data_IF_722843350026
#
_entry.id   IF_722843350026
#
_cell.length_a   1.000
_cell.length_b   1.000
_cell.length_c   1.000
_cell.angle_alpha   90.00
_cell.angle_beta   90.00
_cell.angle_gamma   90.00
#
_symmetry.space_group_name_H-M   'P 1'
#
loop_
_entity.id
_entity.type
_entity.pdbx_description
1 polymer ?
#
# COMPACT_ATOMS: atom_id res chain seq x y z
N UNK A 1 7.60 27.54 -10.00
CA UNK A 1 6.23 26.90 -10.09
C UNK A 1 5.77 25.70 -10.52
N UNK A 2 4.45 24.40 -10.02
CA UNK A 2 4.28 23.30 -10.66
C UNK A 2 3.58 23.43 -12.21
N UNK A 3 4.21 22.85 -13.18
CA UNK A 3 3.93 22.72 -14.86
C UNK A 3 2.47 21.69 -14.27
N UNK A 4 1.71 22.21 -15.45
CA UNK A 4 0.24 21.62 -16.11
C UNK A 4 1.12 19.74 -16.49
N UNK A 5 1.89 19.64 -17.22
CA UNK A 5 2.31 18.19 -17.47
C UNK A 5 2.30 17.67 -16.18
N UNK A 6 3.27 18.11 -15.65
CA UNK A 6 3.97 17.07 -14.17
C UNK A 6 2.82 16.80 -13.69
N UNK A 7 1.35 18.03 -13.57
CA UNK A 7 0.33 17.50 -12.57
C UNK A 7 -0.49 16.65 -13.29
N UNK A 8 -0.11 16.74 -14.49
CA UNK A 8 -1.17 15.81 -15.31
C UNK A 8 -0.53 14.26 -15.25
N UNK A 9 0.75 14.68 -15.21
CA UNK A 9 1.41 12.54 -14.70
C UNK A 9 1.00 12.66 -13.60
N UNK A 10 0.93 13.03 -12.64
CA UNK A 10 0.41 12.78 -11.37
C UNK A 10 -0.85 12.55 -11.47
N UNK A 11 -1.66 12.63 -12.30
CA UNK A 11 -3.07 12.67 -12.38
C UNK A 11 -3.05 11.03 -12.81
N UNK A 12 -2.63 10.92 -14.03
CA UNK A 12 -2.32 9.48 -14.82
C UNK A 12 -1.91 8.51 -14.03
N UNK A 13 -1.12 8.55 -13.51
CA UNK A 13 -0.11 7.41 -12.08
C UNK A 13 -1.48 7.35 -11.23
N UNK A 14 -1.96 8.27 -10.49
CA UNK A 14 -3.11 8.28 -9.47
C UNK A 14 -3.79 7.33 -9.95
N UNK A 15 -4.87 7.98 -11.35
CA UNK A 15 -5.85 7.00 -12.35
C UNK A 15 -5.49 5.77 -11.94
N UNK A 16 -4.36 5.13 -13.02
CA UNK A 16 -4.25 4.38 -12.96
C UNK A 16 -4.94 2.55 -12.07
N UNK A 17 -4.78 2.47 -11.18
CA UNK A 17 -5.53 1.52 -10.24
C UNK A 17 -6.76 1.67 -9.72
N UNK A 18 -7.40 3.32 -9.98
CA UNK A 18 -8.91 3.70 -9.23
C UNK A 18 -9.66 4.40 -9.95
N UNK A 19 -9.93 3.70 -11.28
CA UNK A 19 -10.86 3.79 -12.23
C UNK A 19 -12.50 3.49 -12.05
N UNK A 20 -12.23 2.83 -10.92
CA UNK A 20 -13.52 1.83 -10.61
C UNK A 20 -14.00 2.84 -9.13
N UNK A 21 -13.51 4.04 -8.77
CA UNK A 21 -13.96 4.40 -7.76
C UNK A 21 -14.82 5.28 -7.82
N UNK A 22 -15.87 6.25 -7.17
CA UNK A 22 -16.98 6.66 -7.09
C UNK A 22 -16.16 8.44 -7.05
N UNK A 23 -15.31 8.71 -5.90
CA UNK A 23 -14.47 9.99 -6.32
C UNK A 23 -13.87 10.12 -7.70
N UNK A 24 -13.05 9.00 -8.05
CA UNK A 24 -12.39 9.10 -9.71
C UNK A 24 -13.24 8.94 -10.85
N UNK A 25 -14.29 8.69 -10.36
CA UNK A 25 -14.96 9.08 -11.01
C UNK A 25 -15.31 10.30 -11.58
N UNK A 26 -16.31 10.89 -10.71
CA UNK A 26 -16.27 12.29 -10.53
C UNK A 26 -15.74 13.33 -10.65
N UNK A 27 -14.30 13.21 -10.58
CA UNK A 27 -13.26 14.30 -10.98
C UNK A 27 -12.94 13.40 -12.50
N UNK A 28 -12.90 12.59 -12.74
CA UNK A 28 -12.58 12.12 -14.30
C UNK A 28 -14.08 12.97 -15.34
N UNK A 29 -14.88 12.75 -14.71
CA UNK A 29 -16.33 13.99 -15.63
C UNK A 29 -15.74 15.29 -15.71
N UNK A 30 -15.19 15.56 -15.42
CA UNK A 30 -14.26 17.18 -15.82
C UNK A 30 -12.85 17.38 -15.42
N UNK A 31 -12.07 16.08 -15.69
CA UNK A 31 -10.63 16.15 -15.44
C UNK A 31 -9.91 17.35 -15.98
N UNK A 32 -9.74 17.89 -17.16
CA UNK A 32 -8.79 18.99 -17.39
C UNK A 32 -9.40 20.29 -16.69
N UNK A 33 -10.47 20.76 -16.63
CA UNK A 33 -11.16 21.84 -15.63
C UNK A 33 -10.84 21.89 -14.25
N UNK A 34 -10.63 20.74 -13.42
CA UNK A 34 -10.40 19.83 -12.45
C UNK A 34 -8.79 20.29 -12.10
N UNK A 35 -7.98 20.28 -12.85
CA UNK A 35 -6.91 19.93 -12.58
C UNK A 35 -5.87 21.14 -12.94
N UNK A 36 -6.86 22.33 -14.19
CA UNK A 36 -6.42 23.33 -14.12
C UNK A 36 -6.96 24.23 -12.79
N UNK A 37 -7.84 23.92 -12.34
CA UNK A 37 -8.28 24.78 -10.76
C UNK A 37 -7.42 23.87 -9.71
N UNK A 38 -6.81 22.87 -9.75
CA UNK A 38 -6.02 22.33 -8.73
C UNK A 38 -4.91 23.07 -9.08
N UNK A 39 -4.22 22.74 -10.10
CA UNK A 39 -2.92 23.47 -10.32
C UNK A 39 -2.79 25.21 -10.35
N UNK A 40 -4.12 26.06 -9.79
CA UNK A 40 -4.51 27.49 -10.25
C UNK A 40 -4.27 27.16 -8.37
N UNK A 41 -4.88 26.76 -7.93
CA UNK A 41 -4.72 26.37 -6.30
C UNK A 41 -3.33 26.71 -5.35
N UNK A 42 -2.72 25.40 -6.01
CA UNK A 42 -1.45 25.43 -5.87
C UNK A 42 -0.27 26.65 -6.32
N UNK A 43 -0.34 27.21 -7.40
CA UNK A 43 0.25 28.01 -7.90
C UNK A 43 -0.20 29.13 -7.14
N UNK A 44 -1.05 29.44 -6.64
CA UNK A 44 -1.75 30.72 -5.53
C UNK A 44 -1.47 30.55 -4.10
N UNK A 45 -0.83 29.44 -4.22
CA UNK A 45 -0.57 29.01 -2.41
C UNK A 45 -2.61 28.58 -1.86
N UNK A 46 -3.27 28.87 -2.16
CA UNK A 46 -4.95 28.59 -1.81
C UNK A 46 -5.27 27.38 -1.83
N UNK A 47 -4.50 26.30 -1.97
CA UNK A 47 -4.84 25.19 -2.00
C UNK A 47 -4.56 24.30 -0.49
N UNK A 48 -6.11 23.53 -0.08
CA UNK A 48 -6.55 23.04 0.87
C UNK A 48 -6.71 21.87 0.73
N UNK A 49 -6.22 20.52 1.79
CA UNK A 49 -6.02 18.96 1.62
C UNK A 49 -7.83 19.03 2.33
N UNK A 50 -8.39 18.53 1.22
CA UNK A 50 -9.73 17.82 1.51
C UNK A 50 -10.48 17.13 2.53
N UNK A 51 -11.89 17.00 2.77
CA UNK A 51 -12.03 15.94 3.71
C UNK A 51 -11.71 14.37 3.51
N UNK A 52 -11.22 14.14 4.55
CA UNK A 52 -10.50 12.65 4.51
C UNK A 52 -11.86 11.52 4.52
N UNK A 53 -12.03 10.30 3.79
CA UNK A 53 -13.00 9.09 4.20
C UNK A 53 -12.14 8.59 5.73
N UNK A 54 -12.80 8.14 6.71
CA UNK A 54 -11.93 7.14 7.92
C UNK A 54 -12.96 5.91 8.10
N UNK A 55 -12.58 4.62 8.19
CA UNK A 55 -12.93 3.84 8.02
C UNK A 55 -12.14 2.68 8.95
N UNK A 56 -12.41 1.25 9.58
CA UNK A 56 -11.84 0.83 10.08
C UNK A 56 -11.79 -0.51 9.27
N UNK A 57 -10.79 -1.26 9.13
CA UNK A 57 -10.48 -2.65 8.50
C UNK A 57 -10.16 -3.52 9.81
N UNK A 58 -11.21 -4.36 9.28
CA UNK A 58 -10.26 -5.13 10.76
C UNK A 58 -9.64 -6.39 10.21
N UNK A 59 -9.22 -6.69 8.83
CA UNK A 59 -8.71 -8.10 8.44
C UNK A 59 -7.42 -7.44 8.01
N UNK A 60 -6.09 -8.20 8.50
CA UNK A 60 -5.86 -9.53 9.14
C UNK A 60 -5.96 -8.54 10.88
N UNK A 61 -5.70 -7.73 10.94
CA UNK A 61 -5.98 -6.55 12.44
C UNK A 61 -6.77 -5.63 12.56
N UNK A 62 -7.63 -5.33 13.35
CA UNK A 62 -8.12 -3.81 13.25
C UNK A 62 -7.04 -2.37 13.01
N UNK A 63 -7.37 -1.79 11.94
CA UNK A 63 -6.93 -0.81 11.86
C UNK A 63 -7.62 0.28 11.21
N UNK A 64 -7.11 1.50 11.69
CA UNK A 64 -7.82 2.76 11.39
C UNK A 64 -6.82 3.22 10.06
N UNK A 65 -7.95 3.58 9.00
CA UNK A 65 -7.74 3.98 7.41
C UNK A 65 -8.29 5.46 7.18
N UNK A 66 -6.85 5.98 6.82
CA UNK A 66 -7.82 7.29 6.47
C UNK A 66 -7.41 8.01 4.68
N UNK A 67 -8.66 7.61 3.99
CA UNK A 67 -8.39 7.61 2.35
C UNK A 67 -8.62 9.39 2.09
N UNK A 68 -7.78 9.84 1.89
CA UNK A 68 -8.07 11.26 0.68
C UNK A 68 -8.78 11.17 0.01
N UNK A 69 -9.52 12.59 -0.57
CA UNK A 69 -10.10 12.65 -1.73
C UNK A 69 -9.40 12.63 -2.94
N UNK A 70 -9.53 12.14 -4.20
CA UNK A 70 -9.00 12.09 -5.25
C UNK A 70 -8.16 13.23 -5.59
N UNK A 71 -8.62 14.14 -5.73
CA UNK A 71 -7.58 15.42 -5.89
C UNK A 71 -6.21 15.50 -4.97
N UNK A 72 -6.53 15.19 -3.96
CA UNK A 72 -5.45 15.00 -2.96
C UNK A 72 -4.86 13.91 -3.02
N UNK A 73 -5.38 13.14 -3.49
CA UNK A 73 -4.20 11.79 -3.89
C UNK A 73 -3.31 12.38 -5.23
N UNK A 74 -3.87 13.10 -5.69
CA UNK A 74 -3.20 13.79 -6.99
C UNK A 74 -2.15 13.78 -7.07
N UNK A 75 -2.16 14.83 -5.76
CA UNK A 75 -0.52 15.90 -5.08
C UNK A 75 0.05 14.63 -3.97
N UNK A 76 -0.18 13.52 -3.50
CA UNK A 76 0.19 12.72 -3.34
C UNK A 76 1.31 11.47 -4.53
N UNK A 77 0.86 11.82 -5.56
CA UNK A 77 1.32 10.92 -6.80
C UNK A 77 1.87 11.92 -7.13
N UNK A 78 2.37 13.28 -6.61
CA UNK A 78 3.20 14.60 -7.49
C UNK A 78 4.38 14.48 -6.50
N UNK A 79 4.56 14.61 -5.47
CA UNK A 79 5.33 14.62 -3.72
C UNK A 79 5.75 13.17 -4.19
N UNK A 80 5.13 11.78 -5.07
CA UNK A 80 5.96 10.71 -4.99
C UNK A 80 6.65 10.78 -5.99
N UNK A 81 6.34 10.93 -7.14
CA UNK A 81 7.04 11.08 -8.72
C UNK A 81 8.13 11.68 -8.44
N UNK A 82 7.96 12.84 -8.08
CA UNK A 82 9.46 13.63 -7.72
C UNK A 82 10.40 13.65 -6.32
N UNK A 83 10.14 12.54 -5.29
CA UNK A 83 11.11 11.94 -4.08
C UNK A 83 11.33 10.51 -3.94
N UNK A 84 10.68 10.12 -4.47
CA UNK A 84 10.51 8.15 -4.88
C UNK A 84 12.39 8.00 -5.79
N UNK A 85 12.44 8.52 -6.90
CA UNK A 85 13.69 8.54 -7.63
C UNK A 85 14.83 8.62 -6.88
N UNK A 86 14.66 9.99 -6.11
CA UNK A 86 15.52 10.62 -4.74
C UNK A 86 15.80 9.76 -3.78
N UNK A 87 14.63 9.33 -2.68
CA UNK A 87 14.67 8.22 -1.83
C UNK A 87 15.24 7.19 -2.10
N UNK A 88 15.06 6.52 -3.63
CA UNK A 88 15.32 5.13 -3.85
C UNK A 88 17.18 5.24 -3.79
N UNK A 89 17.54 6.23 -3.79
CA UNK A 89 19.25 6.43 -3.83
C UNK A 89 19.47 6.44 -2.48
N UNK A 90 18.59 6.59 -1.29
CA UNK A 90 18.92 6.71 0.11
C UNK A 90 18.40 5.57 0.93
N UNK A 91 18.34 4.16 0.34
CA UNK A 91 17.36 3.31 0.75
C UNK A 91 18.73 2.05 0.91
N UNK A 92 18.63 1.20 1.91
CA UNK A 92 19.30 0.67 1.79
C UNK A 92 18.43 -1.04 0.99
N UNK A 93 19.68 -1.42 0.53
CA UNK A 93 19.17 -2.58 -0.21
C UNK A 93 18.22 -3.67 0.32
N UNK A 94 18.42 -3.28 1.88
CA UNK A 94 17.63 -4.67 2.88
C UNK A 94 16.17 -3.75 3.47
N UNK A 95 15.61 -3.21 2.62
CA UNK A 95 14.37 -2.58 2.74
C UNK A 95 13.39 -2.94 1.84
N UNK A 96 12.72 -3.74 2.18
CA UNK A 96 11.88 -4.52 1.21
C UNK A 96 10.18 -3.72 0.73
N UNK A 97 9.58 -2.74 1.72
CA UNK A 97 8.57 -2.58 1.25
C UNK A 97 8.23 -1.25 0.31
N UNK A 98 7.22 -1.33 -0.52
CA UNK A 98 6.58 -0.32 -1.32
C UNK A 98 8.12 0.48 -2.26
N UNK A 99 8.93 -0.84 -2.60
CA UNK A 99 10.03 -0.35 -3.71
C UNK A 99 9.74 -1.08 -5.11
N UNK A 100 9.89 -1.00 -6.21
CA UNK A 100 10.33 -1.14 -7.41
C UNK A 100 10.54 -2.72 -7.52
N UNK A 101 10.64 -4.11 -7.67
CA UNK A 101 11.21 -4.92 -7.72
C UNK A 101 11.71 -5.45 -6.52
N UNK A 102 11.12 -5.12 -5.74
CA UNK A 102 11.33 -5.33 -3.87
C UNK A 102 9.64 -5.70 -3.51
N UNK A 103 9.42 -6.58 -2.60
CA UNK A 103 8.02 -6.39 -1.58
C UNK A 103 8.02 -7.81 -0.45
N UNK A 104 7.11 -8.65 0.00
CA UNK A 104 7.40 -9.57 0.51
C UNK A 104 7.51 -10.61 0.60
N UNK A 105 7.01 -10.98 -0.43
CA UNK A 105 8.18 -12.76 -0.88
C UNK A 105 9.55 -12.02 -1.58
N UNK A 106 10.04 -11.39 -2.25
CA UNK A 106 11.37 -10.73 -2.22
C UNK A 106 12.38 -10.75 -0.33
N UNK A 107 11.82 -9.63 0.02
CA UNK A 107 12.17 -10.12 1.44
C UNK A 107 12.15 -11.16 2.26
N UNK A 108 11.24 -12.21 2.44
CA UNK A 108 10.83 -13.94 2.76
C UNK A 108 12.76 -14.31 1.82
N UNK A 109 12.18 -14.41 0.70
CA UNK A 109 13.09 -15.09 0.10
C UNK A 109 14.99 -14.82 0.85
N UNK A 110 14.94 -13.26 0.84
CA UNK A 110 16.07 -13.01 1.46
C UNK A 110 16.61 -13.25 2.78
N UNK A 111 15.77 -13.44 3.55
CA UNK A 111 15.69 -13.99 4.56
C UNK A 111 16.66 -15.44 4.18
N UNK A 112 15.78 -15.79 4.11
CA UNK A 112 16.36 -17.47 3.36
C UNK A 112 17.91 -17.79 3.44
N UNK A 113 17.99 -16.74 2.45
CA UNK A 113 19.37 -16.93 1.92
C UNK A 113 20.56 -16.21 2.80
N UNK A 114 19.84 -15.56 3.52
CA UNK A 114 20.84 -14.60 4.45
C UNK A 114 20.79 -16.01 5.90
N UNK A 115 20.22 -16.71 5.85
CA UNK A 115 20.30 -17.74 6.99
C UNK A 115 20.90 -18.55 6.91
N UNK A 116 20.83 -19.16 5.14
CA UNK A 116 21.60 -20.29 4.54
C UNK A 116 23.28 -19.86 4.27
N UNK A 117 23.33 -18.60 4.19
CA UNK A 117 24.73 -17.89 4.09
C UNK A 117 25.40 -17.88 5.17
N UNK A 118 25.09 -17.18 6.00
CA UNK A 118 25.40 -17.62 7.65
C UNK A 118 25.73 -18.38 8.75
N UNK A 119 24.85 -19.12 8.02
CA UNK A 119 24.83 -20.92 8.18
C UNK A 119 25.76 -21.52 7.70
N UNK A 120 26.37 -21.16 6.83
CA UNK A 120 27.02 -21.85 5.78
C UNK A 120 26.43 -23.41 5.16
N UNK A 121 24.95 -23.05 5.01
CA UNK A 121 24.42 -24.19 3.93
C UNK A 121 23.70 -24.62 5.30
N UNK A 122 23.31 -24.26 6.24
CA UNK A 122 22.73 -25.27 7.98
C UNK A 122 23.45 -25.99 8.35
N UNK A 123 24.99 -26.02 8.18
CA UNK A 123 26.23 -26.94 8.86
C UNK A 123 26.51 -26.35 9.90
N UNK A 124 26.57 -24.56 10.32
CA UNK A 124 26.49 -24.28 11.45
C UNK A 124 25.81 -23.80 12.28
N UNK A 125 25.98 -22.79 13.30
CA UNK A 125 25.30 -22.13 13.90
C UNK A 125 25.07 -20.63 13.16
N UNK A 126 23.52 -20.53 13.52
CA UNK A 126 23.35 -18.99 13.03
C UNK A 126 22.00 -18.26 14.12
N UNK A 127 21.85 -17.41 14.26
CA UNK A 127 21.08 -16.56 15.23
C UNK A 127 20.39 -15.27 14.40
N UNK A 128 19.10 -15.32 15.25
CA UNK A 128 17.96 -14.04 14.05
C UNK A 128 17.77 -13.57 15.68
N UNK A 129 17.42 -11.91 15.20
CA UNK A 129 16.81 -11.30 15.85
C UNK A 129 16.31 -10.53 15.04
N UNK A 130 14.63 -10.60 15.76
CA UNK A 130 13.35 -10.26 15.34
C UNK A 130 13.12 -8.91 16.22
N UNK A 131 12.87 -7.76 15.18
CA UNK A 131 12.56 -6.44 15.78
C UNK A 131 10.98 -5.85 15.30
N UNK A 132 10.28 -5.04 16.09
CA UNK A 132 8.81 -4.79 15.56
C UNK A 132 9.10 -3.15 16.26
N UNK A 133 8.99 -2.53 15.38
CA UNK A 133 8.38 -1.31 16.11
C UNK A 133 7.25 -0.60 16.95
N UNK A 134 7.19 -0.16 18.21
CA UNK A 134 5.63 0.00 18.64
C UNK A 134 4.93 0.91 18.24
N UNK A 135 3.89 0.79 17.70
CA UNK A 135 2.91 1.75 17.20
C UNK A 135 3.45 2.56 16.20
N UNK A 136 4.53 2.23 15.02
CA UNK A 136 5.32 2.78 14.15
C UNK A 136 4.69 4.15 13.83
N UNK A 137 3.73 4.10 12.64
CA UNK A 137 2.66 5.13 12.13
C UNK A 137 2.22 6.16 13.05
N UNK A 138 1.97 5.53 14.36
CA UNK A 138 1.17 6.55 15.28
C UNK A 138 2.38 7.14 16.02
N UNK A 139 3.33 6.56 15.84
CA UNK A 139 4.57 7.34 16.62
C UNK A 139 5.45 8.29 16.53
N UNK A 140 5.31 8.64 14.76
CA UNK A 140 5.96 8.64 14.17
C UNK A 140 5.96 10.77 13.97
N UNK A 141 6.90 11.13 14.64
CA UNK A 141 6.84 12.84 14.82
C UNK A 141 6.56 13.75 13.54
N UNK A 142 5.29 14.08 13.05
CA UNK A 142 5.46 14.78 11.79
C UNK A 142 6.34 16.01 12.01
N UNK A 143 7.00 17.18 13.12
CA UNK A 143 7.40 17.86 12.90
C UNK A 143 9.30 17.90 12.32
N UNK A 144 9.24 16.02 13.02
CA UNK A 144 10.64 16.06 12.85
C UNK A 144 10.83 15.32 11.47
N UNK A 145 9.55 14.50 10.85
CA UNK A 145 9.10 14.16 9.62
C UNK A 145 9.76 15.40 8.56
N UNK A 146 9.17 16.27 9.07
CA UNK A 146 8.74 17.97 8.00
C UNK A 146 10.20 18.22 7.57
N UNK A 147 10.79 18.33 8.81
CA UNK A 147 11.92 19.33 8.63
C UNK A 147 12.60 18.18 7.98
N UNK A 148 12.70 16.77 8.49
CA UNK A 148 13.68 15.77 7.33
C UNK A 148 13.79 16.01 6.38
N UNK A 149 12.25 15.64 6.00
CA UNK A 149 11.83 16.04 4.39
C UNK A 149 12.29 17.34 3.67
N UNK A 150 12.08 18.30 4.32
CA UNK A 150 12.51 19.50 3.85
C UNK A 150 13.93 19.63 3.90
N UNK A 151 14.89 19.62 4.82
CA UNK A 151 15.99 19.06 4.58
C UNK A 151 16.66 18.65 3.34
N UNK A 152 16.01 17.59 3.13
CA UNK A 152 16.34 16.52 2.14
C UNK A 152 16.25 17.33 0.93
N UNK A 153 14.96 17.69 0.33
CA UNK A 153 14.60 18.60 -0.84
C UNK A 153 15.45 19.35 -1.00
N UNK A 154 15.93 20.52 0.18
CA UNK A 154 16.42 21.55 0.23
C UNK A 154 18.05 21.10 -0.54
N UNK A 155 18.51 20.19 -0.20
CA UNK A 155 20.19 19.57 -0.19
C UNK A 155 19.98 19.07 -1.76
N UNK A 156 18.65 18.15 -2.10
CA UNK A 156 18.94 17.17 -3.48
C UNK A 156 17.87 17.09 -4.29
N UNK A 157 16.94 18.04 -3.91
CA UNK A 157 16.16 18.85 -5.56
C UNK A 157 16.71 19.99 -5.98
N UNK A 158 16.64 19.90 -7.15
CA UNK A 158 16.81 21.00 -8.18
C UNK A 158 15.75 21.48 -9.51
N UNK A 159 14.38 20.78 -9.12
CA UNK A 159 13.34 21.23 -10.25
C UNK A 159 13.08 22.37 -9.73
N UNK A 160 12.45 23.13 -10.79
CA UNK A 160 12.21 24.76 -9.97
C UNK A 160 10.96 25.13 -9.79
N UNK A 161 10.36 23.83 -9.37
CA UNK A 161 8.96 23.45 -8.69
C UNK A 161 9.41 22.78 -7.43
N UNK A 162 10.57 23.39 -6.68
CA UNK A 162 11.30 23.09 -5.70
C UNK A 162 10.57 23.36 -4.37
N UNK A 163 9.94 24.95 -4.67
CA UNK A 163 9.61 25.65 -3.46
C UNK A 163 7.68 25.09 -2.96
N UNK A 164 7.57 24.72 -4.30
CA UNK A 164 5.76 24.13 -4.27
C UNK A 164 6.37 22.61 -3.38
N UNK A 165 7.13 21.94 -3.97
CA UNK A 165 7.43 20.60 -3.26
C UNK A 165 7.34 20.68 -1.95
N UNK A 166 8.36 21.36 -1.33
CA UNK A 166 8.65 21.57 0.08
C UNK A 166 7.40 21.92 1.02
N UNK A 167 6.31 22.66 0.26
CA UNK A 167 5.71 23.56 0.41
C UNK A 167 3.76 22.14 0.50
N UNK A 168 4.32 21.67 0.04
CA UNK A 168 3.29 20.67 -0.43
C UNK A 168 3.58 19.37 0.72
N UNK A 169 4.53 18.65 0.40
CA UNK A 169 5.77 17.50 1.65
C UNK A 169 4.92 18.58 2.91
N UNK A 170 5.37 19.90 3.18
CA UNK A 170 4.96 20.38 4.83
C UNK A 170 3.17 20.20 4.81
N UNK A 171 2.38 20.61 4.20
CA UNK A 171 1.54 20.68 4.11
C UNK A 171 0.98 18.95 4.57
N UNK A 172 1.25 17.98 3.42
CA UNK A 172 0.66 16.88 3.52
C UNK A 172 1.07 16.04 5.01
N UNK A 173 2.33 16.21 5.36
CA UNK A 173 2.94 15.66 6.63
C UNK A 173 2.42 16.02 8.12
N UNK A 174 1.95 17.60 7.93
CA UNK A 174 1.64 18.16 8.94
C UNK A 174 -0.16 17.78 8.93
N UNK A 175 -0.49 17.53 8.05
CA UNK A 175 -2.09 17.28 8.28
C UNK A 175 -2.42 16.28 9.18
N UNK A 176 -4.01 16.84 9.73
CA UNK A 176 -4.64 16.17 10.75
C UNK A 176 -5.96 15.69 10.19
N UNK A 177 -6.26 14.75 9.76
CA UNK A 177 -7.00 14.08 8.79
C UNK A 177 -8.31 13.42 9.87
N UNK A 178 -8.27 13.75 10.85
CA UNK A 178 -8.74 12.91 12.35
C UNK A 178 -9.88 14.06 12.42
N UNK A 179 -9.55 15.64 12.48
CA UNK A 179 -10.00 16.47 12.97
C UNK A 179 -11.26 17.03 12.02
N UNK A 180 -11.46 16.23 10.55
CA UNK A 180 -11.79 16.78 9.90
C UNK A 180 -12.08 15.69 8.71
N UNK A 181 -12.87 14.69 9.27
CA UNK A 181 -13.16 13.18 8.35
C UNK A 181 -14.60 12.81 8.24
N UNK A 182 -14.96 12.02 7.30
CA UNK A 182 -16.30 11.41 7.10
C UNK A 182 -16.34 10.04 7.85
N UNK A 183 -16.68 9.65 8.95
CA UNK A 183 -16.34 8.08 9.49
C UNK A 183 -17.53 7.23 8.78
N UNK A 184 -17.24 6.58 8.03
CA UNK A 184 -17.63 5.30 7.12
C UNK A 184 -17.92 4.33 7.81
N UNK A 185 -17.23 3.61 9.11
CA UNK A 185 -17.41 2.70 9.39
C UNK A 185 -18.52 2.71 10.89
N UNK A 186 -19.33 1.80 11.43
CA UNK A 186 -19.98 2.02 12.67
C UNK A 186 -18.99 2.30 13.69
N UNK A 187 -19.52 2.94 14.70
CA UNK A 187 -18.86 3.80 15.79
C UNK A 187 -18.21 2.57 16.77
N UNK A 188 -18.90 1.59 16.72
CA UNK A 188 -18.38 0.15 17.69
C UNK A 188 -17.11 0.09 17.02
N UNK A 189 -16.83 -0.41 15.97
CA UNK A 189 -15.66 -0.86 15.53
C UNK A 189 -14.33 0.05 16.10
N UNK A 190 -14.18 1.34 16.63
CA UNK A 190 -12.98 2.18 17.14
C UNK A 190 -12.80 1.51 18.45
N UNK A 191 -14.34 0.87 19.34
CA UNK A 191 -13.36 0.24 20.47
C UNK A 191 -12.75 -1.28 20.43
N UNK A 192 -12.67 -1.64 19.38
CA UNK A 192 -11.81 -2.57 19.02
C UNK A 192 -10.01 -2.09 18.54
N UNK A 193 -10.33 -1.19 18.67
CA UNK A 193 -8.76 -0.06 18.00
C UNK A 193 -7.90 -0.41 19.18
N UNK A 194 -6.68 -0.60 19.81
CA UNK A 194 -5.99 -0.12 20.67
C UNK A 194 -5.67 1.73 20.31
N UNK A 195 -6.33 1.82 21.69
CA UNK A 195 -5.93 3.63 21.83
C UNK A 195 -4.41 3.93 21.28
N UNK A 196 -3.48 3.53 21.44
CA UNK A 196 -1.93 3.74 20.63
C UNK A 196 -2.12 3.54 18.78
N UNK A 197 -3.03 3.33 18.51
CA UNK A 197 -3.24 2.74 17.25
C UNK A 197 -4.15 3.55 16.69
N UNK A 198 -4.83 4.83 16.79
CA UNK A 198 -5.52 5.69 16.51
C UNK A 198 -5.45 6.95 16.05
N UNK A 199 -5.60 7.44 15.17
CA UNK A 199 -5.02 9.09 15.15
C UNK A 199 -6.20 9.79 15.73
N UNK A 200 -7.27 9.81 16.70
CA UNK A 200 -8.05 10.41 17.07
C UNK A 200 -7.44 10.33 18.83
N UNK A 201 -6.85 9.05 19.27
CA UNK A 201 -6.75 9.63 20.97
C UNK A 201 -4.50 10.04 20.69
N UNK A 202 -4.35 9.75 19.79
CA UNK A 202 -2.90 10.43 19.76
C UNK A 202 -2.47 11.49 20.18
N UNK A 203 -1.35 11.98 20.35
CA UNK A 203 -0.83 13.23 20.81
C UNK A 203 -0.43 14.19 19.28
N UNK A 204 -0.96 15.39 19.70
CA UNK A 204 -1.12 16.74 18.54
C UNK A 204 -0.14 16.27 16.96
N UNK A 205 0.87 16.49 17.52
CA UNK A 205 2.70 16.51 16.77
C UNK A 205 2.45 14.86 16.13
N UNK A 206 1.83 13.83 16.37
CA UNK A 206 2.32 12.55 16.23
C UNK A 206 1.26 11.97 15.35
N UNK A 207 1.91 11.04 14.69
CA UNK A 207 0.94 10.24 13.69
C UNK A 207 0.71 10.42 12.23
N UNK A 208 0.91 9.58 11.55
CA UNK A 208 1.00 9.35 10.17
C UNK A 208 -0.41 8.66 9.64
N UNK A 209 -0.82 8.62 8.83
CA UNK A 209 -2.63 8.44 8.58
C UNK A 209 -1.93 7.33 7.31
N UNK A 210 -2.45 6.06 8.08
CA UNK A 210 -2.10 4.56 6.82
C UNK A 210 -3.80 5.01 6.11
N UNK A 211 -3.16 4.75 4.69
CA UNK A 211 -4.10 4.47 3.73
C UNK A 211 -3.72 5.87 2.46
N UNK A 212 -2.80 6.48 2.75
CA UNK A 212 -1.99 7.39 1.74
C UNK A 212 -0.81 7.19 1.41
N UNK A 213 -0.62 7.09 0.02
CA UNK A 213 0.78 6.68 -0.81
C UNK A 213 2.07 7.41 -0.47
N UNK A 214 1.85 9.01 0.49
CA UNK A 214 3.64 9.80 1.21
C UNK A 214 3.43 8.78 2.33
N UNK A 215 2.76 8.27 3.19
CA UNK A 215 2.98 7.95 4.45
C UNK A 215 3.72 6.60 4.29
N UNK A 216 3.90 5.51 3.48
CA UNK A 216 4.82 4.37 3.18
C UNK A 216 6.33 5.41 2.88
N UNK A 217 6.33 6.26 1.40
CA UNK A 217 7.10 6.53 1.14
C UNK A 217 7.98 7.25 2.11
N UNK A 218 7.65 8.33 3.20
CA UNK A 218 8.31 8.99 4.23
C UNK A 218 8.68 8.39 5.54
N UNK A 219 7.70 7.20 5.85
CA UNK A 219 8.02 5.92 6.55
C UNK A 219 9.42 5.50 6.26
N UNK A 220 9.78 5.09 5.17
CA UNK A 220 10.68 4.58 4.73
C UNK A 220 12.30 5.16 4.81
N UNK A 221 11.62 6.60 4.16
CA UNK A 221 12.75 7.61 4.56
C UNK A 221 13.19 7.85 6.26
N UNK A 222 12.50 8.04 6.46
CA UNK A 222 12.74 8.07 8.28
C UNK A 222 13.58 6.78 8.51
N UNK A 223 13.44 6.14 8.46
CA UNK A 223 13.92 4.54 8.68
C UNK A 223 15.43 3.87 7.86
N UNK A 224 15.55 5.05 6.77
CA UNK A 224 16.86 4.75 6.14
C UNK A 224 17.54 5.23 7.36
N UNK A 225 17.39 6.11 7.87
CA UNK A 225 18.76 6.57 8.99
C UNK A 225 19.46 5.07 9.32
N UNK A 226 18.34 4.35 10.09
CA UNK A 226 18.74 2.94 10.79
C UNK A 226 19.30 1.77 10.09
N UNK A 227 18.74 1.71 8.69
CA UNK A 227 18.64 0.99 7.74
C UNK A 227 20.71 1.12 7.57
N UNK A 228 21.11 2.17 7.43
CA UNK A 228 22.47 2.46 6.94
C UNK A 228 23.17 2.37 8.19
N UNK A 229 23.00 2.56 9.23
CA UNK A 229 23.63 2.13 10.65
C UNK A 229 23.83 0.45 10.78
N UNK A 230 22.65 0.20 10.51
CA UNK A 230 22.46 -1.50 10.53
C UNK A 230 23.72 -2.50 9.47
N UNK A 231 23.54 -1.93 8.02
CA UNK A 231 24.34 -2.68 7.22
C UNK A 231 25.70 -2.54 7.18
N UNK A 232 26.32 -1.04 7.99
CA UNK A 232 27.38 -1.06 8.43
C UNK A 232 28.01 -1.96 9.40
N UNK A 233 27.00 -2.88 10.21
CA UNK A 233 27.36 -3.52 11.11
C UNK A 233 26.96 -5.41 10.76
N UNK A 234 25.58 -5.32 9.89
CA UNK A 234 25.38 -6.54 10.03
C UNK A 234 24.79 -6.65 8.55
N UNK A 235 25.54 -6.98 7.78
CA UNK A 235 24.65 -7.28 6.16
C UNK A 235 23.78 -8.01 6.30
N UNK A 236 23.63 -8.95 6.45
CA UNK A 236 22.64 -10.11 6.86
C UNK A 236 21.09 -9.50 7.52
N UNK A 237 20.50 -8.59 6.72
CA UNK A 237 19.24 -8.55 7.26
C UNK A 237 18.14 -7.81 6.25
N UNK A 238 16.63 -8.32 7.12
CA UNK A 238 15.85 -7.49 6.13
C UNK A 238 15.19 -6.62 6.64
N UNK A 239 14.24 -5.52 5.91
CA UNK A 239 13.34 -4.71 6.82
C UNK A 239 11.90 -4.83 5.58
N UNK A 240 10.72 -4.47 6.37
CA UNK A 240 10.04 -4.64 5.88
C UNK A 240 8.89 -4.06 6.82
N UNK A 241 8.85 -2.76 6.50
CA UNK A 241 7.84 -1.39 7.10
C UNK A 241 8.64 -1.29 8.20
N UNK A 242 8.03 -1.73 9.64
CA UNK A 242 8.61 -1.71 10.92
C UNK A 242 8.80 -3.15 11.42
N UNK A 243 8.84 -4.39 10.55
CA UNK A 243 9.26 -5.54 10.99
C UNK A 243 10.88 -5.91 10.50
N UNK A 244 11.78 -6.13 11.50
CA UNK A 244 12.57 -6.35 10.40
C UNK A 244 13.34 -7.41 11.28
N UNK A 245 14.35 -8.03 10.39
CA UNK A 245 15.15 -9.37 10.77
C UNK A 245 16.80 -9.26 10.96
N UNK A 246 17.44 -9.57 11.86
CA UNK A 246 19.00 -9.38 11.59
C UNK A 246 19.16 -11.03 11.79
N UNK A 247 20.26 -11.72 11.19
CA UNK A 247 20.93 -12.88 11.11
C UNK A 247 22.61 -12.72 11.11
N UNK A 248 23.19 -13.34 12.05
CA UNK A 248 24.86 -13.14 12.47
C UNK A 248 25.19 -14.71 13.00
N UNK A 249 26.27 -14.81 12.89
CA UNK A 249 26.90 -16.41 13.42
C UNK A 249 26.74 -16.25 14.97
N UNK A 250 26.80 -15.81 15.67
CA UNK A 250 27.11 -15.46 17.03
C UNK A 250 25.81 -14.49 17.62
N UNK A 251 25.91 -14.82 18.69
CA UNK A 251 23.93 -13.91 19.30
C UNK A 251 24.93 -12.43 19.66
N UNK A 252 26.12 -12.64 20.47
CA UNK A 252 26.64 -11.43 20.99
C UNK A 252 27.16 -10.57 19.97
N UNK A 253 27.26 -10.98 18.46
CA UNK A 253 27.08 -9.93 17.62
C UNK A 253 25.83 -9.01 17.49
N UNK A 254 25.05 -9.91 17.14
CA UNK A 254 23.72 -9.10 17.06
C UNK A 254 23.54 -8.21 18.52
N UNK A 255 23.45 -8.54 19.93
CA UNK A 255 23.13 -8.32 21.02
C UNK A 255 24.02 -6.71 21.03
N UNK A 256 25.11 -6.94 20.47
CA UNK A 256 26.13 -5.65 20.74
C UNK A 256 25.34 -4.15 19.81
N UNK A 257 24.33 -4.39 18.65
CA UNK A 257 23.57 -3.70 18.34
C UNK A 257 22.99 -3.37 18.73
N UNK A 258 22.40 -3.89 20.02
CA UNK A 258 20.81 -3.02 20.57
C UNK A 258 21.25 -1.52 21.04
N UNK A 259 22.10 -1.44 22.03
CA UNK A 259 21.94 -0.07 22.34
C UNK A 259 22.24 1.07 21.21
N UNK A 260 23.12 0.49 19.73
CA UNK A 260 22.87 1.64 18.57
C UNK A 260 21.64 1.96 18.16
N UNK A 261 20.66 0.34 17.92
CA UNK A 261 19.45 0.76 17.29
C UNK A 261 18.76 0.65 18.01
N UNK A 262 18.28 1.04 19.41
CA UNK A 262 17.94 1.97 20.49
C UNK A 262 17.97 3.49 20.72
N UNK A 263 19.26 3.41 20.86
CA UNK A 263 19.78 5.78 20.33
C UNK A 263 19.30 5.52 19.06
N UNK A 264 19.42 5.15 17.96
CA UNK A 264 18.74 5.80 16.49
C UNK A 264 17.51 5.72 16.81
N UNK A 265 16.56 4.52 16.77
CA UNK A 265 15.39 4.93 17.09
C UNK A 265 14.74 6.16 17.79
N UNK A 266 15.40 6.34 19.54
CA UNK A 266 14.69 7.44 20.07
C UNK A 266 15.57 8.64 19.58
N UNK A 267 15.96 8.93 19.00
CA UNK A 267 16.52 10.03 18.10
C UNK A 267 15.67 10.55 16.86
N UNK A 268 15.02 9.33 16.18
CA UNK A 268 13.72 9.27 15.59
C UNK A 268 12.72 9.59 16.00
N UNK A 269 12.36 9.82 17.58
CA UNK A 269 11.26 9.54 18.49
C UNK A 269 10.32 8.40 18.45
N UNK A 270 10.98 7.10 17.69
CA UNK A 270 10.74 5.87 17.78
C UNK A 270 11.22 5.03 19.15
N UNK A 271 10.27 3.46 19.30
CA UNK A 271 10.47 2.82 20.33
C UNK A 271 10.32 1.25 20.07
N UNK A 272 11.16 0.73 20.11
CA UNK A 272 10.79 -1.15 20.44
C UNK A 272 9.74 -1.39 20.56
N UNK A 273 9.13 -2.40 20.06
CA UNK A 273 7.89 -3.19 20.65
C UNK A 273 9.27 -4.44 21.44
N UNK A 274 9.27 -4.07 22.80
CA UNK A 274 9.64 -5.40 23.58
C UNK A 274 8.84 -6.69 23.64
N UNK A 275 7.38 -6.58 23.79
CA UNK A 275 6.73 -7.70 23.41
C UNK A 275 6.65 -8.49 22.19
N UNK A 276 7.15 -7.81 20.97
CA UNK A 276 7.39 -8.41 19.52
C UNK A 276 8.79 -8.51 19.58
N UNK A 277 9.85 -8.55 20.23
CA UNK A 277 11.00 -9.02 20.39
C UNK A 277 11.98 -9.97 20.52
N UNK A 278 11.92 -10.79 19.34
CA UNK A 278 12.85 -12.10 19.85
C UNK A 278 13.94 -12.30 19.45
N UNK A 279 15.05 -13.95 19.73
CA UNK A 279 16.14 -13.79 19.44
C UNK A 279 16.12 -15.38 19.82
N UNK A 280 16.53 -15.75 19.01
CA UNK A 280 16.47 -17.79 18.75
C UNK A 280 17.70 -17.84 17.62
N UNK A 281 17.95 -19.24 17.86
CA UNK A 281 18.36 -19.91 16.59
C UNK A 281 17.59 -20.34 15.37
N UNK A 282 18.34 -20.42 14.40
CA UNK A 282 17.53 -20.18 12.85
C UNK A 282 16.51 -21.33 13.16
N UNK A 283 17.22 -22.98 13.58
CA UNK A 283 16.32 -23.87 13.48
C UNK A 283 15.37 -24.22 14.09
N UNK A 284 14.78 -23.51 15.13
CA UNK A 284 13.57 -22.90 15.74
C UNK A 284 12.34 -22.32 14.72
N UNK A 285 12.56 -22.16 13.37
CA UNK A 285 12.01 -21.08 12.42
C UNK A 285 11.82 -19.71 12.59
N UNK A 286 12.20 -19.21 11.73
CA UNK A 286 11.81 -17.93 11.75
C UNK A 286 10.86 -17.16 11.03
N UNK A 287 10.13 -16.56 11.98
CA UNK A 287 8.78 -15.47 11.27
C UNK A 287 9.01 -14.00 10.89
N UNK A 288 8.61 -13.96 9.56
CA UNK A 288 8.88 -12.74 9.32
C UNK A 288 7.86 -12.37 8.26
N UNK A 289 6.56 -11.31 8.14
CA UNK A 289 5.56 -11.08 7.67
C UNK A 289 4.68 -11.96 7.18
N UNK A 290 4.28 -12.35 7.79
CA UNK A 290 3.55 -13.72 7.26
C UNK A 290 3.59 -14.98 6.82
N UNK A 291 4.98 -15.28 6.71
CA UNK A 291 5.68 -16.29 6.97
C UNK A 291 6.58 -16.89 7.62
N UNK A 292 6.57 -18.04 7.90
CA UNK A 292 7.68 -18.89 8.49
C UNK A 292 8.71 -19.60 8.02
N UNK A 293 10.24 -19.49 8.13
CA UNK A 293 11.26 -19.58 7.27
C UNK A 293 11.54 -20.89 7.89
N UNK A 294 11.98 -22.17 7.44
CA UNK A 294 12.56 -23.28 8.29
C UNK A 294 13.89 -23.52 7.46
N UNK A 295 14.79 -24.48 7.36
CA UNK A 295 15.83 -25.27 6.40
C UNK A 295 15.42 -25.23 4.87
N UNK A 296 14.70 -26.50 4.80
CA UNK A 296 14.04 -27.07 4.04
C UNK A 296 12.67 -26.17 3.18
N UNK A 297 12.06 -25.83 3.97
CA UNK A 297 10.52 -25.28 3.39
C UNK A 297 10.48 -23.62 4.11
N UNK A 298 9.49 -23.23 3.54
CA UNK A 298 8.51 -21.86 4.09
C UNK A 298 7.68 -22.25 3.77
N UNK A 299 6.65 -21.75 4.92
CA UNK A 299 4.89 -21.52 5.12
C UNK A 299 4.54 -20.69 5.34
N UNK A 300 3.14 -20.27 5.46
CA UNK A 300 2.36 -19.46 6.15
C UNK A 300 2.48 -19.43 7.34
N UNK A 301 2.19 -18.53 8.12
CA UNK A 301 1.46 -18.61 9.58
C UNK A 301 0.41 -19.29 10.01
N UNK A 302 -0.13 -19.47 10.90
CA UNK A 302 -1.32 -20.30 11.46
C UNK A 302 -2.88 -19.72 11.46
N UNK A 303 -2.32 -18.66 11.11
CA UNK A 303 -3.23 -17.22 11.81
C UNK A 303 -3.83 -17.09 9.87
N UNK A 304 -3.02 -17.63 9.19
CA UNK A 304 -3.46 -17.38 7.39
C UNK A 304 -4.09 -18.74 7.09
N UNK A 305 -3.44 -19.54 7.52
CA UNK A 305 -4.71 -21.00 7.47
C UNK A 305 -5.68 -20.86 7.91
N UNK A 306 -6.10 -20.82 9.41
CA UNK A 306 -7.02 -20.64 9.91
C UNK A 306 -8.00 -19.50 9.14
N UNK A 307 -7.73 -17.89 8.41
CA UNK A 307 -8.59 -17.81 7.85
C UNK A 307 -8.85 -18.01 6.72
N UNK A 308 -8.42 -19.15 5.53
CA UNK A 308 -8.07 -19.68 4.76
C UNK A 308 -9.41 -20.73 5.26
N UNK A 309 -9.28 -21.61 6.08
CA UNK A 309 -10.42 -22.44 6.32
C UNK A 309 -11.74 -21.55 6.68
N UNK A 310 -11.84 -20.25 7.01
CA UNK A 310 -13.33 -19.56 7.37
C UNK A 310 -13.53 -19.30 6.17
N UNK A 311 -12.83 -19.14 5.10
CA UNK A 311 -12.93 -18.93 3.75
C UNK A 311 -13.75 -20.14 2.56
N UNK A 312 -13.26 -20.84 3.45
CA UNK A 312 -13.62 -22.52 2.52
C UNK A 312 -15.13 -22.63 3.36
N UNK A 313 -14.79 -22.47 4.47
CA UNK A 313 -16.35 -22.62 5.42
C UNK A 313 -17.83 -21.31 4.82
N UNK A 314 -17.16 -20.67 4.26
CA UNK A 314 -18.02 -19.15 3.70
C UNK A 314 -18.70 -19.74 2.27
N UNK A 315 -17.93 -20.12 1.37
CA UNK A 315 -17.61 -20.57 0.45
C UNK A 315 -19.46 -22.03 0.51
N UNK A 316 -19.10 -22.72 1.26
CA UNK A 316 -19.99 -24.00 1.88
C UNK A 316 -21.22 -23.27 2.41
N UNK A 317 -21.15 -22.07 3.01
CA UNK A 317 -22.48 -21.48 3.42
C UNK A 317 -23.19 -21.22 2.24
N UNK A 318 -22.60 -20.40 1.34
CA UNK A 318 -23.07 -19.45 0.23
C UNK A 318 -23.40 -20.68 -0.41
N UNK A 319 -22.58 -22.23 -0.90
CA UNK A 319 -23.30 -23.01 -1.93
C UNK A 319 -24.69 -23.86 -1.40
N UNK A 320 -24.84 -23.97 0.14
CA UNK A 320 -25.91 -24.47 0.44
C UNK A 320 -27.29 -23.18 0.75
N UNK A 321 -27.16 -21.91 0.58
CA UNK A 321 -27.92 -21.15 0.10
C UNK A 321 -28.30 -20.89 -1.43
N UNK A 322 -27.52 -21.82 -2.27
CA UNK A 322 -27.51 -21.15 -3.82
C UNK A 322 -27.46 -19.88 -4.29
N UNK A 323 -26.56 -19.23 -3.20
CA UNK A 323 -26.84 -17.76 -3.96
C UNK A 323 -25.55 -17.47 -4.58
N UNK A 324 -25.74 -17.49 -6.16
CA UNK A 324 -24.56 -17.20 -7.03
C UNK A 324 -23.36 -16.66 -6.93
N UNK A 325 -23.68 -14.92 -6.52
CA UNK A 325 -23.11 -14.27 -5.74
C UNK A 325 -22.38 -13.94 -5.00
N UNK A 326 -22.94 -14.64 -3.71
CA UNK A 326 -22.19 -14.93 -2.41
C UNK A 326 -20.96 -16.16 -3.15
N UNK A 327 -21.36 -17.33 -3.27
CA UNK A 327 -20.45 -17.93 -3.71
C UNK A 327 -19.24 -17.84 -4.45
N UNK A 328 -19.80 -16.55 -5.97
CA UNK A 328 -18.29 -16.12 -6.55
C UNK A 328 -17.52 -15.50 -5.67
N UNK A 329 -18.11 -14.58 -4.90
CA UNK A 329 -17.44 -13.40 -3.62
C UNK A 329 -16.24 -14.23 -3.00
N UNK A 330 -17.05 -15.43 -2.49
CA UNK A 330 -16.25 -16.64 -1.98
C UNK A 330 -15.00 -17.54 -2.20
N UNK A 331 -15.61 -17.83 -3.82
CA UNK A 331 -14.22 -18.51 -4.76
C UNK A 331 -13.53 -17.22 -4.71
N UNK A 332 -13.43 -16.11 -4.90
CA UNK A 332 -12.85 -14.86 -4.87
C UNK A 332 -11.71 -14.96 -3.54
N UNK A 333 -12.28 -15.13 -2.49
CA UNK A 333 -11.71 -15.23 -1.04
C UNK A 333 -10.46 -16.32 -1.06
N UNK A 334 -10.95 -17.62 -1.31
CA UNK A 334 -10.43 -18.55 -1.50
C UNK A 334 -9.40 -18.64 -2.30
N UNK A 335 -9.69 -18.15 -3.29
CA UNK A 335 -8.42 -18.07 -4.46
C UNK A 335 -7.19 -16.83 -3.78
N UNK A 336 -7.87 -16.00 -3.04
CA UNK A 336 -6.75 -15.22 -2.52
C UNK A 336 -5.41 -15.50 -1.83
N UNK A 337 -6.43 -16.92 -0.76
CA UNK A 337 -5.16 -17.29 0.36
C UNK A 337 -4.52 -18.68 -0.79
N UNK A 338 -5.21 -19.87 -2.31
CA UNK A 338 -4.20 -20.08 -3.07
C UNK A 338 -3.20 -19.55 -3.44
N UNK A 339 -3.80 -18.79 -3.92
CA UNK A 339 -2.45 -17.66 -4.86
C UNK A 339 -1.18 -17.08 -3.30
N UNK A 340 -1.60 -16.92 -2.26
CA UNK A 340 -0.34 -17.13 -1.14
C UNK A 340 0.77 -17.96 -0.50
N UNK A 341 -0.22 -18.99 -1.14
CA UNK A 341 0.18 -20.46 -0.62
C UNK A 341 0.73 -21.32 -2.12
N UNK A 342 0.97 -20.35 -3.27
CA UNK A 342 1.67 -20.87 -4.25
C UNK A 342 2.58 -20.21 -4.13
N UNK A 343 3.31 -19.84 -3.35
CA UNK A 343 4.57 -19.11 -3.06
C UNK A 343 5.26 -19.79 -2.68
N UNK A 344 4.90 -20.97 -1.44
CA UNK A 344 5.70 -21.64 -0.34
C UNK A 344 5.01 -22.91 -0.86
N UNK A 345 5.97 -23.82 0.33
CA UNK A 345 5.70 -25.67 0.75
C UNK A 345 4.41 -25.97 0.74
N UNK A 346 3.35 -25.38 0.67
CA UNK A 346 1.88 -25.76 1.02
C UNK A 346 0.99 -26.43 0.33
N UNK A 347 1.35 -27.61 -0.74
CA UNK A 347 0.70 -28.25 -1.39
C UNK A 347 -0.49 -28.77 -0.80
N UNK A 348 0.26 -29.76 0.03
CA UNK A 348 -0.68 -30.78 0.91
C UNK A 348 -1.65 -29.85 1.74
N UNK A 349 -1.49 -29.19 2.62
CA UNK A 349 -2.22 -28.60 3.35
C UNK A 349 -3.16 -27.84 2.73
N UNK A 350 -3.12 -27.25 1.60
CA UNK A 350 -4.16 -26.64 0.78
C UNK A 350 -5.10 -27.62 0.05
N UNK A 351 -4.35 -28.43 -0.42
CA UNK A 351 -4.66 -29.80 -1.08
C UNK A 351 -6.19 -30.55 0.25
N UNK A 352 -5.55 -31.01 1.33
CA UNK A 352 -6.54 -31.89 2.34
C UNK A 352 -7.62 -30.90 2.59
N UNK A 353 -7.15 -28.98 3.18
CA UNK A 353 -8.08 -28.34 3.72
C UNK A 353 -9.37 -28.48 2.45
N UNK A 354 -9.23 -28.21 0.95
CA UNK A 354 -10.23 -28.22 0.27
C UNK A 354 -11.01 -29.51 -0.37
N UNK A 355 -10.50 -30.48 0.14
CA UNK A 355 -10.58 -31.96 0.12
C UNK A 355 -11.44 -32.40 1.11
N UNK A 356 -11.08 -31.99 2.11
CA UNK A 356 -11.88 -32.36 3.51
C UNK A 356 -12.85 -31.70 4.42
N UNK A 357 -12.79 -29.97 3.66
CA UNK A 357 -13.24 -28.86 4.26
C UNK A 357 -14.57 -28.52 3.31
N UNK A 358 -14.74 -29.23 1.78
CA UNK A 358 -15.89 -28.56 1.97
C UNK A 358 -16.77 -29.64 1.41
N UNK A 359 -17.81 -29.30 1.39
CA UNK A 359 -19.47 -29.93 1.53
C UNK A 359 -19.11 -30.57 -0.04
N UNK A 360 -20.04 -32.12 -0.37
CA UNK A 360 -20.40 -32.38 -1.39
C UNK A 360 -21.27 -31.54 -2.34
N UNK A 361 -22.22 -30.99 -1.94
CA UNK A 361 -22.76 -30.14 -2.77
C UNK A 361 -22.51 -28.62 -3.36
N UNK A 362 -21.36 -28.39 -2.78
CA UNK A 362 -20.43 -27.33 -2.83
C UNK A 362 -19.81 -27.63 -4.13
N UNK A 363 -19.49 -28.71 -4.87
CA UNK A 363 -18.28 -29.19 -6.15
C UNK A 363 -19.34 -29.21 -6.93
N UNK A 364 -20.34 -28.70 -7.04
CA UNK A 364 -21.71 -28.71 -8.03
C UNK A 364 -21.22 -27.02 -8.87
N UNK A 365 -21.21 -26.06 -8.11
CA UNK A 365 -20.39 -24.89 -8.76
C UNK A 365 -19.16 -24.59 -9.01
N UNK A 366 -18.34 -24.95 -8.57
CA UNK A 366 -17.11 -24.61 -8.89
C UNK A 366 -16.52 -25.70 -9.52
N UNK A 367 -14.65 -26.00 -10.48
CA UNK A 367 -14.15 -26.74 -10.61
C UNK A 367 -12.42 -26.32 -9.66
N UNK A 368 -11.73 -27.06 -9.91
CA UNK A 368 -10.22 -27.05 -9.22
C UNK A 368 -9.45 -27.05 -10.71
N UNK A 369 -8.74 -25.71 -10.29
CA UNK A 369 -7.17 -25.90 -11.49
C UNK A 369 -6.54 -26.13 -10.98
N UNK A 370 -5.47 -26.46 -11.46
CA UNK A 370 -3.24 -26.04 -11.58
C UNK A 370 -3.18 -27.46 -10.14
N UNK A 371 -3.47 -28.03 -9.88
CA UNK A 371 -2.83 -28.69 -8.85
C UNK A 371 -3.65 -28.00 -7.55
N UNK A 372 -5.06 -27.49 -7.47
CA UNK A 372 -4.88 -26.66 -6.25
C UNK A 372 -4.41 -25.13 -6.62
N UNK A 373 -4.36 -24.62 -7.63
CA UNK A 373 -3.67 -23.20 -7.37
C UNK A 373 -4.75 -22.59 -7.66
N UNK A 374 -6.03 -22.40 -8.11
CA UNK A 374 -7.53 -21.85 -8.32
C UNK A 374 -8.33 -22.60 -8.40
N UNK A 375 -9.31 -22.01 -7.58
CA UNK A 375 -11.26 -22.24 -7.97
C UNK A 375 -11.60 -21.40 -8.62
N UNK A 376 -12.53 -21.70 -10.07
CA UNK A 376 -13.37 -21.29 -10.61
C UNK A 376 -14.94 -21.69 -10.80
N UNK A 377 -16.06 -20.89 -10.78
CA UNK A 377 -16.98 -21.06 -11.26
C UNK A 377 -17.28 -21.72 -12.35
N UNK A 378 -18.11 -22.74 -12.58
CA UNK A 378 -18.70 -22.84 -13.43
C UNK A 378 -19.60 -22.51 -14.67
N UNK A 379 -19.10 -22.38 -15.72
CA UNK A 379 -19.38 -21.61 -17.05
C UNK A 379 -20.97 -21.56 -16.63
N UNK A 380 -21.68 -22.87 -16.55
CA UNK A 380 -23.13 -22.82 -16.44
C UNK A 380 -23.86 -21.37 -15.42
N UNK A 381 -22.98 -21.33 -14.73
CA UNK A 381 -23.53 -20.25 -13.18
C UNK A 381 -22.73 -18.55 -13.35
N UNK A 382 -22.23 -18.59 -14.57
CA UNK A 382 -21.12 -17.32 -14.74
C UNK A 382 -21.91 -16.61 -15.96
N UNK A 383 -23.19 -17.02 -15.99
CA UNK A 383 -24.12 -16.37 -16.96
C UNK A 383 -24.72 -14.32 -16.81
N UNK A 384 -24.98 -15.06 -15.87
CA UNK A 384 -25.68 -14.00 -14.78
C UNK A 384 -24.60 -12.47 -14.06
N UNK A 385 -23.57 -13.54 -13.54
CA UNK A 385 -22.51 -12.52 -13.27
C UNK A 385 -21.76 -12.12 -14.61
N UNK A 386 -21.52 -12.71 -15.44
CA UNK A 386 -21.74 -11.54 -17.18
C UNK A 386 -22.29 -10.77 -17.47
N UNK A 387 -23.53 -11.00 -17.46
CA UNK A 387 -24.60 -9.60 -17.57
C UNK A 387 -24.57 -8.37 -16.88
N UNK A 388 -24.25 -8.87 -15.65
CA UNK A 388 -24.56 -7.59 -14.74
C UNK A 388 -22.57 -7.18 -14.83
N UNK A 389 -21.91 -7.40 -15.46
CA UNK A 389 -20.66 -6.97 -15.60
C UNK A 389 -20.69 -6.35 -17.02
N UNK A 390 -21.81 -7.01 -18.00
CA UNK A 390 -21.26 -5.86 -19.04
C UNK A 390 -22.48 -4.63 -19.00
N UNK A 391 -23.32 -4.86 -18.06
CA UNK A 391 -24.14 -3.79 -18.16
C UNK A 391 -23.42 -2.97 -17.24
N UNK A 392 -22.50 -3.01 -16.08
CA UNK A 392 -21.78 -2.29 -15.39
C UNK A 392 -20.71 -1.66 -16.70
N UNK A 393 -20.09 -2.48 -17.31
CA UNK A 393 -19.46 -1.80 -18.51
C UNK A 393 -20.06 -0.88 -19.47
N UNK A 394 -20.85 -1.12 -19.78
CA UNK A 394 -22.02 -0.23 -20.51
C UNK A 394 -22.34 1.09 -20.02
N UNK A 395 -22.48 0.86 -18.60
CA UNK A 395 -22.74 2.39 -17.63
C UNK A 395 -21.44 2.92 -17.48
N UNK A 396 -20.54 2.31 -17.27
CA UNK A 396 -19.18 3.07 -17.14
C UNK A 396 -18.45 3.57 -18.51
N UNK A 397 -18.67 3.03 -19.91
CA UNK A 397 -18.56 3.59 -21.27
C UNK A 397 -19.76 4.75 -21.29
N UNK A 398 -21.12 4.93 -21.03
CA UNK A 398 -21.74 5.65 -21.19
C UNK A 398 -21.46 6.74 -20.00
N UNK A 399 -20.46 6.80 -19.30
CA UNK A 399 -20.09 7.41 -18.49
C UNK A 399 -18.86 8.46 -18.90
N UNK A 400 -18.05 7.19 -19.62
CA UNK A 400 -16.78 7.80 -20.38
C UNK A 400 -17.12 8.59 -21.86
N UNK A 401 -18.28 8.30 -22.49
CA UNK A 401 -19.00 8.76 -23.33
C UNK A 401 -19.88 9.97 -23.11
N UNK A 402 -20.22 10.59 -22.08
CA UNK A 402 -20.54 11.83 -22.17
C UNK A 402 -19.46 12.58 -21.25
N UNK A 403 -18.27 12.59 -21.87
CA UNK A 403 -17.11 13.24 -21.62
C UNK A 403 -17.25 14.81 -22.28
N UNK A 404 -17.67 15.61 -21.72
CA UNK A 404 -18.00 17.04 -21.84
C UNK A 404 -16.53 17.57 -22.81
N UNK A 405 -16.68 18.21 -23.90
CA UNK A 405 -16.13 19.45 -24.12
C UNK A 405 -15.24 20.40 -23.07
N UNK A 406 -14.87 20.86 -22.90
CA UNK A 406 -14.48 21.94 -21.79
C UNK A 406 -15.05 23.02 -22.26
N UNK A 407 -15.82 23.35 -21.33
CA UNK A 407 -16.93 25.04 -21.44
C UNK A 407 -15.80 26.01 -21.98
N UNK A 408 -16.21 27.13 -22.91
CA UNK A 408 -15.83 28.24 -23.48
C UNK A 408 -14.91 28.98 -22.70
N UNK A 409 -15.41 28.90 -21.31
CA UNK A 409 -14.54 29.89 -20.03
C UNK A 409 -13.18 29.14 -19.55
N UNK A 410 -13.51 27.63 -19.70
CA UNK A 410 -12.37 26.80 -19.90
C UNK A 410 -11.01 27.03 -20.48
N UNK A 411 -11.90 26.68 -21.74
CA UNK A 411 -11.05 26.90 -22.99
C UNK A 411 -10.29 28.48 -22.95
N UNK A 412 -10.91 29.24 -22.61
CA UNK A 412 -10.15 30.58 -22.77
C UNK A 412 -9.28 30.59 -21.65
N UNK A 413 -9.68 30.17 -20.30
CA UNK A 413 -8.16 29.97 -19.60
C UNK A 413 -7.07 29.39 -19.77
N UNK A 414 -7.52 28.04 -20.48
CA UNK A 414 -6.13 27.44 -21.03
C UNK A 414 -5.37 28.21 -22.21
N UNK A 415 -5.80 29.11 -22.62
CA UNK A 415 -5.54 29.80 -23.84
C UNK A 415 -5.19 31.19 -23.14
N UNK A 416 -5.41 31.82 -22.37
CA UNK A 416 -5.02 32.59 -21.43
C UNK A 416 -3.50 32.21 -20.46
N UNK A 417 -3.51 31.29 -19.94
CA UNK A 417 -2.34 30.27 -19.61
C UNK A 417 -1.55 29.60 -20.48
N UNK A 418 -1.44 30.69 -21.82
CA UNK A 418 -0.59 30.35 -23.27
C UNK A 418 -0.30 28.68 -23.11
N UNK A 419 -1.35 27.76 -23.34
CA UNK A 419 -1.65 26.50 -24.02
C UNK A 419 -2.15 26.30 -25.30
N UNK A 420 -1.34 25.77 -25.88
CA UNK A 420 -1.71 25.19 -27.39
C UNK A 420 -2.87 24.18 -27.25
N UNK A 421 -4.36 24.37 -27.70
CA UNK A 421 -5.05 23.44 -27.93
C UNK A 421 -4.98 22.70 -29.52
N UNK A 422 -5.39 21.16 -29.37
CA UNK A 422 -5.25 20.61 -30.31
C UNK A 422 -6.64 19.93 -30.34
N UNK A 423 -7.26 20.62 -31.60
CA UNK A 423 -8.81 20.07 -31.87
C UNK A 423 -8.71 18.80 -32.65
N UNK A 424 -9.47 17.72 -32.36
CA UNK A 424 -9.64 16.31 -33.07
C UNK A 424 -10.77 15.73 -33.31
N UNK A 425 -11.29 15.17 -34.54
CA UNK A 425 -12.49 14.27 -34.52
C UNK A 425 -12.07 12.87 -34.28
N UNK A 426 -12.66 12.28 -33.44
CA UNK A 426 -12.36 10.95 -32.79
C UNK A 426 -13.22 10.15 -34.09
N UNK A 427 -12.78 8.77 -34.38
CA UNK A 427 -13.13 8.12 -35.40
C UNK A 427 -14.76 7.66 -34.87
N UNK A 428 -15.18 8.32 -33.67
CA UNK A 428 -17.31 8.19 -33.99
C UNK A 428 -17.55 9.48 -34.13
N UNK A 429 -16.71 10.50 -34.29
CA UNK A 429 -17.65 11.60 -34.67
C UNK A 429 -17.63 12.88 -34.15
N UNK A 430 -16.61 12.38 -32.59
CA UNK A 430 -17.01 13.42 -31.36
C UNK A 430 -15.77 14.73 -31.87
N UNK A 431 -15.83 15.65 -31.49
CA UNK A 431 -14.24 16.50 -31.42
C UNK A 431 -14.57 16.38 -30.05
N UNK A 432 -12.86 16.26 -29.90
CA UNK A 432 -11.59 15.98 -28.49
C UNK A 432 -11.01 17.30 -28.83
N UNK A 433 -10.37 18.20 -27.71
CA UNK A 433 -9.77 19.61 -27.37
C UNK A 433 -8.79 18.59 -26.21
N UNK A 434 -7.07 18.77 -26.75
CA UNK A 434 -6.55 18.40 -25.49
C UNK A 434 -5.81 19.95 -25.76
N UNK A 435 -5.15 20.28 -24.37
CA UNK A 435 -4.45 21.26 -24.47
C UNK A 435 -3.01 20.83 -24.03
N UNK A 436 -2.04 21.50 -25.27
CA UNK A 436 -0.22 21.67 -24.86
C UNK A 436 0.23 22.74 -24.07
N UNK A 437 0.94 22.54 -23.00
CA UNK A 437 1.60 23.93 -22.88
C UNK A 437 2.80 24.45 -23.50
N UNK A 438 2.81 25.79 -23.55
CA UNK A 438 3.70 26.57 -24.08
C UNK A 438 5.07 25.43 -24.21
N UNK A 439 5.83 25.47 -25.22
CA UNK A 439 7.12 24.82 -25.64
C UNK A 439 8.09 25.21 -24.48
#
# INVERSE_FOLDING_TARGET
MIDFNILLDAYFDCRRHKRKTVGATEFEMNYMSNLVQLLDEINSRQYKIGKSICFVVKYPRYREVFAGQFRDRIIHHYIALRLEPLFESQFSDRTYNCRKGKGQLAGIRQLQQDIREVSENYTKDAYVMGIDLKGFFMSISKPLLAKMVDDFIIKNYHGEDKEDLRWLCNMVVMHHPERDCEKKSAGYLWEFLPKEKSLFTNGEDRGVAIGNLFAQLFANFLLSKLDWKIDYYCKHHVRYVDDMVLVARRKEALLRLMPMIRETLASLGLRLNEKKFYFQHYSKGVRFVGAIIKRDRIYSVNNTVNNYRKSVRKLNEAAKAGNIEAINKAIQSVNSYLGIFSHYNEYGMKRKIIKEELDKESWQYFTVKGHFQSIHLRKKFNIDIKYKNMASEILNRKIEERKEVPSESEISRMLDSGYELEIYATPNGRIRIEGFPPS
#
